data_IF_105493498347
#
_entry.id   IF_105493498347
#
_cell.length_a   1.000
_cell.length_b   1.000
_cell.length_c   1.000
_cell.angle_alpha   90.00
_cell.angle_beta   90.00
_cell.angle_gamma   90.00
#
_symmetry.space_group_name_H-M   'P 1'
#
loop_
_entity.id
_entity.type
_entity.pdbx_description
1 polymer ?
#
# COMPACT_ATOMS: atom_id res chain seq x y z
N UNK A 1 13.34 -63.97 -17.76
CA UNK A 1 12.34 -63.46 -17.00
C UNK A 1 12.67 -61.73 -16.82
N UNK A 2 12.09 -61.27 -17.83
CA UNK A 2 11.91 -59.83 -17.84
C UNK A 2 10.97 -59.30 -16.74
N UNK A 3 11.35 -58.38 -16.32
CA UNK A 3 11.20 -57.31 -15.40
C UNK A 3 10.12 -56.01 -15.43
N UNK A 4 8.81 -56.55 -15.85
CA UNK A 4 8.10 -55.21 -16.28
C UNK A 4 8.41 -53.97 -14.99
N UNK A 5 8.69 -53.01 -15.46
CA UNK A 5 8.92 -51.89 -14.70
C UNK A 5 7.49 -51.28 -15.37
N UNK A 6 6.58 -50.54 -13.93
CA UNK A 6 5.36 -50.16 -15.03
C UNK A 6 5.67 -48.48 -14.53
N UNK A 7 5.05 -47.78 -15.54
CA UNK A 7 5.75 -46.33 -16.16
C UNK A 7 4.75 -45.45 -14.49
N UNK A 8 3.86 -45.78 -13.53
CA UNK A 8 3.35 -45.19 -12.53
C UNK A 8 3.94 -44.38 -11.81
N UNK A 9 5.42 -43.88 -11.93
CA UNK A 9 6.38 -42.70 -11.41
C UNK A 9 6.92 -41.64 -12.09
N UNK A 10 6.44 -41.88 -13.17
CA UNK A 10 6.83 -40.28 -14.43
C UNK A 10 5.39 -39.62 -14.51
N UNK A 11 4.52 -40.30 -13.82
CA UNK A 11 3.27 -38.98 -14.21
C UNK A 11 2.88 -38.22 -13.32
N UNK A 12 3.32 -39.41 -12.01
CA UNK A 12 3.18 -38.91 -10.10
C UNK A 12 4.30 -37.44 -10.47
N UNK A 13 5.73 -37.42 -11.09
CA UNK A 13 6.39 -36.48 -10.90
C UNK A 13 6.18 -35.10 -11.54
N UNK A 14 5.58 -35.80 -12.59
CA UNK A 14 4.85 -34.37 -13.55
C UNK A 14 3.74 -33.55 -12.87
N UNK A 15 2.95 -34.17 -12.74
CA UNK A 15 1.75 -33.39 -12.13
C UNK A 15 2.55 -32.95 -11.08
N UNK A 16 3.61 -33.47 -10.00
CA UNK A 16 3.78 -33.39 -8.67
C UNK A 16 4.95 -31.54 -9.01
N UNK A 17 5.54 -31.74 -10.43
CA UNK A 17 6.43 -30.25 -10.88
C UNK A 17 5.47 -30.01 -10.97
N UNK A 18 4.61 -29.54 -11.95
CA UNK A 18 3.66 -28.63 -12.43
C UNK A 18 2.79 -27.90 -11.04
N UNK A 19 2.32 -28.92 -10.54
CA UNK A 19 1.51 -28.15 -9.26
C UNK A 19 2.17 -27.66 -7.95
N UNK A 20 3.89 -27.43 -8.12
CA UNK A 20 4.77 -26.53 -6.93
C UNK A 20 5.01 -26.12 -7.65
N UNK A 21 5.62 -25.77 -9.30
CA UNK A 21 5.74 -24.26 -10.16
C UNK A 21 4.52 -23.47 -10.37
N UNK A 22 3.17 -24.00 -10.43
CA UNK A 22 1.92 -22.78 -10.05
C UNK A 22 1.73 -22.48 -8.58
N UNK A 23 1.95 -22.93 -7.69
CA UNK A 23 1.75 -22.23 -5.99
C UNK A 23 2.85 -21.57 -5.55
N UNK A 24 3.94 -21.69 -6.76
CA UNK A 24 5.43 -20.54 -6.09
C UNK A 24 4.90 -19.58 -7.12
N UNK A 25 4.18 -19.59 -8.50
CA UNK A 25 3.97 -18.67 -9.36
C UNK A 25 2.88 -17.22 -8.55
N UNK A 26 2.17 -18.19 -8.18
CA UNK A 26 1.05 -17.64 -7.44
C UNK A 26 1.09 -16.94 -6.21
N UNK A 27 2.26 -16.82 -5.22
CA UNK A 27 3.07 -16.57 -4.16
C UNK A 27 3.79 -15.33 -4.43
N UNK A 28 4.38 -15.66 -5.84
CA UNK A 28 4.94 -14.49 -6.39
C UNK A 28 4.44 -13.34 -7.38
N UNK A 29 3.36 -13.76 -7.62
CA UNK A 29 2.35 -12.36 -8.15
C UNK A 29 1.47 -11.74 -6.85
N UNK A 30 1.36 -12.60 -5.69
CA UNK A 30 0.36 -11.89 -4.71
C UNK A 30 1.64 -11.12 -3.76
N UNK A 31 2.85 -11.23 -3.94
CA UNK A 31 3.42 -10.05 -3.30
C UNK A 31 4.39 -8.97 -4.20
N UNK A 32 3.77 -9.22 -5.28
CA UNK A 32 4.42 -8.16 -6.84
C UNK A 32 3.42 -7.45 -6.50
N UNK A 33 2.06 -7.66 -6.54
CA UNK A 33 0.58 -7.12 -7.43
C UNK A 33 0.68 -5.86 -6.58
N UNK A 34 1.25 -6.24 -5.24
CA UNK A 34 0.06 -4.14 -4.91
C UNK A 34 1.15 -3.31 -5.00
N UNK A 35 2.58 -3.70 -5.08
CA UNK A 35 3.89 -3.04 -5.67
C UNK A 35 3.62 -2.30 -7.17
N UNK A 36 2.97 -3.51 -7.83
CA UNK A 36 2.43 -2.95 -9.73
C UNK A 36 1.90 -2.42 -9.59
N UNK A 37 0.56 -2.72 -9.10
CA UNK A 37 -0.68 -1.60 -8.41
C UNK A 37 -0.12 -0.25 -8.50
N UNK A 38 0.58 0.12 -7.36
CA UNK A 38 0.77 1.23 -7.15
C UNK A 38 1.50 2.30 -7.83
N UNK A 39 2.82 1.13 -8.64
CA UNK A 39 3.46 2.18 -10.08
C UNK A 39 2.22 2.33 -10.69
N UNK A 40 1.88 1.44 -11.10
CA UNK A 40 0.82 1.78 -12.61
C UNK A 40 -0.10 2.92 -12.26
N UNK A 41 -0.95 3.17 -10.94
CA UNK A 41 -1.42 3.63 -10.91
C UNK A 41 -1.29 5.49 -9.95
N UNK A 42 0.15 5.26 -9.75
CA UNK A 42 0.88 6.94 -10.19
C UNK A 42 1.46 7.16 -11.65
N UNK A 43 1.33 5.94 -12.17
CA UNK A 43 1.75 6.54 -13.67
C UNK A 43 0.64 7.06 -14.26
N UNK A 44 -0.85 6.29 -14.23
CA UNK A 44 -1.86 6.78 -14.69
C UNK A 44 -2.17 8.20 -14.04
N UNK A 45 -1.97 8.29 -13.26
CA UNK A 45 -2.11 9.81 -12.20
C UNK A 45 -1.43 10.89 -12.77
N UNK A 46 -0.06 10.52 -13.20
CA UNK A 46 1.07 11.70 -14.05
C UNK A 46 0.48 11.59 -15.34
N UNK A 47 -0.23 10.95 -16.12
CA UNK A 47 -0.33 10.79 -17.45
C UNK A 47 -1.88 11.45 -17.45
N UNK A 48 -2.65 11.04 -16.76
CA UNK A 48 -4.69 11.26 -17.12
C UNK A 48 -4.88 12.48 -16.26
N UNK A 49 -4.21 12.98 -14.92
CA UNK A 49 -4.19 13.67 -14.44
C UNK A 49 -5.26 15.17 -14.99
N UNK A 50 -6.34 15.72 -14.16
CA UNK A 50 -6.65 17.33 -14.32
C UNK A 50 -5.62 18.39 -14.30
N UNK A 51 -5.48 19.15 -15.02
CA UNK A 51 -4.86 20.36 -14.94
C UNK A 51 -5.64 21.16 -13.32
N UNK A 52 -6.50 21.32 -13.30
CA UNK A 52 -7.13 21.66 -12.29
C UNK A 52 -8.11 20.82 -11.70
N UNK A 53 -8.35 20.52 -10.41
CA UNK A 53 -9.47 19.82 -9.88
C UNK A 53 -10.28 20.27 -8.29
N UNK A 54 -11.37 19.65 -8.24
CA UNK A 54 -11.59 19.97 -6.46
C UNK A 54 -11.26 18.42 -5.94
N UNK A 55 -11.10 17.84 -4.86
CA UNK A 55 -11.16 17.25 -4.11
C UNK A 55 -11.45 16.91 -2.66
N UNK A 56 -11.61 16.27 -2.44
CA UNK A 56 -11.70 16.16 -0.78
C UNK A 56 -10.86 14.67 -0.34
N UNK A 57 -10.32 14.97 0.61
CA UNK A 57 -9.50 13.42 1.79
C UNK A 57 -9.76 13.79 2.76
N UNK A 58 -9.75 11.88 3.13
CA UNK A 58 -10.40 12.01 4.61
C UNK A 58 -8.81 11.65 4.39
N UNK A 59 -8.68 11.84 6.21
CA UNK A 59 -7.80 11.42 6.90
C UNK A 59 -7.66 10.73 8.16
N UNK A 60 -7.03 9.51 8.45
CA UNK A 60 -6.91 9.05 10.39
C UNK A 60 -5.58 8.72 10.23
N UNK A 61 -5.01 9.13 11.50
CA UNK A 61 -3.77 9.00 12.25
C UNK A 61 -3.56 7.76 12.43
N UNK A 62 -4.74 7.18 13.06
CA UNK A 62 -4.44 5.91 14.12
C UNK A 62 -5.95 5.05 13.72
N UNK A 63 -5.57 3.90 13.24
CA UNK A 63 -6.95 3.23 12.95
C UNK A 63 -7.69 3.36 13.77
N UNK A 64 -7.75 3.53 15.22
CA UNK A 64 -8.98 4.09 16.11
C UNK A 64 -9.12 5.50 16.35
N UNK A 65 -8.87 6.11 15.61
CA UNK A 65 -8.51 7.81 15.76
C UNK A 65 -9.62 8.01 14.66
N UNK A 66 -10.58 9.20 15.43
CA UNK A 66 -11.82 9.68 14.56
C UNK A 66 -11.30 11.01 13.32
N UNK A 67 -11.34 10.19 12.24
CA UNK A 67 -11.13 10.57 10.87
C UNK A 67 -11.51 12.48 10.99
N UNK A 68 -10.81 12.58 10.03
CA UNK A 68 -11.08 14.40 9.61
C UNK A 68 -11.05 14.53 8.00
N UNK A 69 -11.61 15.60 7.57
CA UNK A 69 -11.69 15.70 6.20
C UNK A 69 -10.74 16.84 5.65
N UNK A 70 -10.60 17.35 4.48
CA UNK A 70 -9.99 18.55 3.90
C UNK A 70 -11.17 18.73 2.56
N UNK A 71 -11.25 19.54 2.16
CA UNK A 71 -11.97 20.36 0.72
C UNK A 71 -10.55 21.23 0.29
N UNK A 72 -10.38 20.49 -1.54
CA UNK A 72 -9.09 21.27 -1.60
C UNK A 72 -9.45 21.97 -2.88
N UNK A 73 -8.87 22.88 -3.69
CA UNK A 73 -8.84 22.92 -4.88
C UNK A 73 -7.58 22.89 -5.55
N UNK A 74 -7.13 21.98 -6.17
CA UNK A 74 -5.38 22.18 -6.87
C UNK A 74 -5.30 22.84 -8.25
N UNK A 75 -4.33 23.60 -8.19
CA UNK A 75 -4.06 23.34 -9.87
C UNK A 75 -2.89 23.33 -10.46
N UNK A 76 -2.31 22.90 -11.19
CA UNK A 76 -0.82 22.26 -11.58
C UNK A 76 -0.42 21.58 -10.58
N UNK A 77 -0.86 20.50 -9.76
CA UNK A 77 -0.68 20.40 -8.87
C UNK A 77 -0.33 20.61 -7.74
N UNK A 78 -0.77 22.15 -7.75
CA UNK A 78 -0.08 22.73 -6.45
C UNK A 78 -1.45 23.46 -5.59
N UNK A 79 -1.40 23.28 -4.52
CA UNK A 79 -2.90 23.76 -3.84
C UNK A 79 -2.86 25.27 -3.79
N UNK A 80 -4.31 25.67 -4.52
CA UNK A 80 -4.80 26.60 -5.01
C UNK A 80 -5.47 26.75 -3.57
N UNK A 81 -6.10 26.49 -2.75
CA UNK A 81 -7.55 27.06 -1.92
C UNK A 81 -7.66 25.34 -1.29
N UNK A 82 -7.60 25.72 0.38
CA UNK A 82 -8.58 25.03 1.18
C UNK A 82 -9.73 25.38 1.24
N UNK A 83 -10.65 24.68 0.69
CA UNK A 83 -11.91 25.05 0.81
C UNK A 83 -12.59 24.67 2.42
N UNK A 84 -12.53 23.89 2.97
CA UNK A 84 -12.96 23.25 4.06
C UNK A 84 -12.07 22.46 4.92
N UNK A 85 -11.91 22.83 5.81
CA UNK A 85 -10.76 21.66 6.76
C UNK A 85 -11.62 21.78 7.95
N UNK A 86 -11.66 20.32 8.60
CA UNK A 86 -12.07 19.54 9.53
C UNK A 86 -11.12 18.90 10.42
N UNK A 87 -9.57 19.07 9.94
CA UNK A 87 -8.75 18.84 10.96
C UNK A 87 -7.67 19.73 11.40
N UNK A 88 -8.29 20.61 11.93
CA UNK A 88 -7.65 21.90 12.51
C UNK A 88 -7.61 21.34 13.88
N UNK A 89 -8.14 20.49 15.02
CA UNK A 89 -8.06 19.69 15.99
C UNK A 89 -6.96 18.27 16.29
N UNK A 90 -6.43 18.54 15.01
CA UNK A 90 -5.04 17.22 14.78
C UNK A 90 -4.12 17.60 15.20
N UNK A 91 -3.71 18.30 15.96
CA UNK A 91 -2.37 18.88 16.56
C UNK A 91 -1.47 19.09 15.59
N UNK A 92 -1.62 19.73 14.28
CA UNK A 92 -1.12 20.02 13.14
C UNK A 92 -0.24 18.60 12.82
N UNK A 93 -0.64 17.37 12.61
CA UNK A 93 -0.34 16.37 11.59
C UNK A 93 -0.73 16.36 10.70
N UNK A 94 -1.93 16.54 10.41
CA UNK A 94 -2.86 16.84 8.77
C UNK A 94 -2.44 17.74 8.23
N UNK A 95 -1.57 18.07 7.10
CA UNK A 95 -1.15 18.81 6.51
C UNK A 95 -2.43 19.10 5.26
N UNK A 96 -2.78 19.58 4.55
CA UNK A 96 -3.55 19.35 3.13
C UNK A 96 -2.59 18.61 1.94
N UNK A 97 -3.15 17.86 1.14
CA UNK A 97 -2.04 16.97 0.44
C UNK A 97 -2.65 17.38 -1.11
N UNK A 98 -1.74 17.40 -2.71
CA UNK A 98 -2.42 16.82 -3.57
C UNK A 98 -2.31 15.45 -3.70
N UNK A 99 -3.24 14.62 -5.21
CA UNK A 99 -3.08 13.19 -4.93
C UNK A 99 -1.42 12.87 -5.17
N UNK A 100 -0.91 13.65 -6.08
CA UNK A 100 0.89 13.20 -6.17
C UNK A 100 1.72 13.74 -4.61
N UNK A 101 1.07 14.69 -3.90
CA UNK A 101 1.71 14.25 -2.17
C UNK A 101 1.87 13.01 -1.55
N UNK A 102 -0.05 12.59 -1.85
CA UNK A 102 0.00 11.44 -1.25
C UNK A 102 1.01 10.27 -1.76
N UNK A 103 0.77 10.13 -3.22
CA UNK A 103 1.53 9.21 -3.53
C UNK A 103 3.55 9.23 -3.07
N UNK A 104 3.76 10.63 -3.13
CA UNK A 104 5.14 10.72 -2.51
C UNK A 104 4.88 10.28 -1.18
N UNK A 105 4.21 10.39 -0.19
CA UNK A 105 4.12 10.25 1.02
C UNK A 105 4.27 8.87 1.59
N UNK A 106 3.66 7.48 0.39
CA UNK A 106 3.69 6.41 0.19
C UNK A 106 4.37 5.54 -0.36
N UNK A 107 5.42 6.79 -1.23
CA UNK A 107 6.15 5.87 -1.68
C UNK A 107 7.34 4.92 -1.62
N UNK A 108 7.91 4.97 -0.38
CA UNK A 108 8.96 3.98 0.62
C UNK A 108 8.19 2.84 0.75
N UNK A 109 7.27 2.81 1.27
CA UNK A 109 6.80 1.83 1.46
C UNK A 109 5.90 1.11 1.36
N UNK A 110 5.32 1.14 -0.30
CA UNK A 110 4.98 1.05 -1.37
C UNK A 110 5.79 0.06 -2.40
N UNK A 111 6.72 0.44 -2.11
CA UNK A 111 7.82 -0.21 -2.96
C UNK A 111 9.47 -0.73 -2.81
N UNK A 112 9.57 -0.35 -1.49
CA UNK A 112 10.36 -1.42 -0.58
C UNK A 112 9.98 -1.90 0.39
N UNK A 113 10.71 -2.84 1.17
CA UNK A 113 10.05 -3.33 2.43
C UNK A 113 11.00 -2.56 3.41
N UNK A 114 10.39 -1.92 4.10
CA UNK A 114 10.82 -1.01 5.44
C UNK A 114 9.88 -1.75 6.53
N UNK A 115 10.90 -1.64 7.60
CA UNK A 115 10.75 -2.23 9.14
C UNK A 115 9.68 -1.17 9.71
N UNK A 116 8.76 -1.70 10.57
CA UNK A 116 8.18 -0.95 11.74
C UNK A 116 9.20 0.06 12.44
N UNK A 117 8.55 1.14 13.11
CA UNK A 117 9.20 2.13 14.05
C UNK A 117 9.89 1.47 15.08
N UNK A 118 9.62 -0.01 15.70
CA UNK A 118 10.38 -0.51 17.08
C UNK A 118 11.39 -1.98 16.12
N UNK A 119 11.50 -1.66 14.63
CA UNK A 119 12.05 -3.09 13.91
C UNK A 119 11.38 -3.99 13.51
N UNK A 120 12.05 -5.02 12.44
CA UNK A 120 11.32 -6.04 11.95
C UNK A 120 10.97 -7.15 13.30
N UNK A 121 11.90 -6.95 13.93
CA UNK A 121 11.47 -8.42 15.12
C UNK A 121 10.10 -7.84 15.76
N UNK A 122 9.95 -6.80 15.95
CA UNK A 122 8.92 -6.05 16.72
C UNK A 122 7.73 -6.10 15.84
N UNK A 123 7.86 -5.05 15.11
CA UNK A 123 6.52 -4.53 14.50
C UNK A 123 6.24 -5.04 13.06
N UNK A 124 7.41 -6.00 12.44
CA UNK A 124 7.59 -6.31 11.29
C UNK A 124 7.84 -5.84 10.10
N UNK A 125 7.08 -6.21 9.16
CA UNK A 125 7.40 -4.95 8.01
C UNK A 125 6.13 -3.80 7.64
N UNK A 126 6.28 -2.92 6.85
CA UNK A 126 4.83 -2.04 6.69
C UNK A 126 4.37 -1.91 5.41
N UNK A 127 3.40 -2.57 5.11
CA UNK A 127 2.73 -2.53 3.81
C UNK A 127 1.56 -1.55 3.44
N UNK A 128 1.69 -1.02 2.00
CA UNK A 128 0.80 -0.70 1.87
C UNK A 128 -0.83 -1.60 1.16
N UNK A 129 -2.11 -0.87 1.81
CA UNK A 129 -3.11 -1.70 1.47
C UNK A 129 -3.73 -0.37 0.71
N UNK A 130 -3.92 -0.33 -0.62
CA UNK A 130 -4.23 0.72 -1.39
C UNK A 130 -5.44 0.14 -2.50
N UNK A 131 -6.01 1.02 -2.85
CA UNK A 131 -7.20 0.86 -3.89
C UNK A 131 -7.19 2.29 -4.63
N UNK A 132 -7.18 2.02 -5.82
CA UNK A 132 -7.54 3.13 -7.02
C UNK A 132 -8.24 3.37 -8.05
N UNK A 133 -8.50 4.65 -7.99
CA UNK A 133 -9.75 4.59 -9.33
C UNK A 133 -9.22 4.41 -10.39
N UNK A 134 -9.90 3.52 -10.91
CA UNK A 134 -9.52 2.68 -12.53
C UNK A 134 -9.10 3.87 -13.36
N UNK A 135 -9.77 4.76 -13.44
CA UNK A 135 -9.69 6.23 -15.08
C UNK A 135 -8.66 6.84 -14.54
N UNK A 136 -8.60 7.68 -14.01
CA UNK A 136 -7.80 8.73 -13.29
C UNK A 136 -6.49 8.32 -12.33
N UNK A 137 -6.56 6.82 -11.75
CA UNK A 137 -5.34 6.43 -11.02
C UNK A 137 -5.18 6.49 -9.49
N UNK A 138 -5.90 7.83 -9.19
CA UNK A 138 -5.83 8.71 -7.54
C UNK A 138 -6.03 7.43 -6.92
N UNK A 139 -5.22 7.56 -5.15
CA UNK A 139 -5.84 6.52 -4.36
C UNK A 139 -7.29 6.79 -3.84
N UNK A 140 -8.00 5.72 -3.43
CA UNK A 140 -9.60 5.91 -3.31
C UNK A 140 -9.42 5.50 -1.75
N UNK A 141 -9.32 4.36 -1.63
CA UNK A 141 -8.28 4.50 -0.17
C UNK A 141 -6.64 4.11 -0.34
N UNK A 142 -5.48 4.54 0.53
CA UNK A 142 -4.28 3.59 1.04
C UNK A 142 -3.98 4.28 2.27
N UNK A 143 -3.56 3.23 3.04
CA UNK A 143 -3.28 2.43 4.35
C UNK A 143 -2.29 2.00 4.57
N UNK A 144 -1.50 1.99 5.28
CA UNK A 144 0.29 1.91 6.44
C UNK A 144 -0.03 0.79 7.65
N UNK A 145 0.20 -0.60 6.96
CA UNK A 145 0.27 -1.53 8.28
C UNK A 145 1.03 -2.08 8.63
N UNK A 146 1.41 -2.52 9.87
CA UNK A 146 2.49 -3.90 10.17
C UNK A 146 1.66 -5.01 9.72
N UNK A 147 2.78 -5.90 8.96
CA UNK A 147 2.28 -6.94 8.54
C UNK A 147 4.00 -8.02 9.38
N UNK A 148 3.40 -9.08 9.81
CA UNK A 148 4.88 -9.85 10.28
C UNK A 148 5.39 -10.45 8.78
N UNK A 149 6.70 -10.33 8.60
CA UNK A 149 7.17 -10.97 7.71
C UNK A 149 7.95 -12.29 8.35
N UNK A 150 7.03 -13.19 8.36
CA UNK A 150 7.47 -14.64 9.20
C UNK A 150 8.73 -15.33 7.92
N UNK A 151 8.65 -15.19 6.85
CA UNK A 151 9.89 -15.51 6.23
C UNK A 151 10.98 -14.60 6.32
N UNK A 152 11.47 -13.73 6.55
CA UNK A 152 12.44 -12.55 7.33
C UNK A 152 13.20 -13.38 8.94
N UNK A 153 14.62 -14.10 8.35
CA UNK A 153 15.12 -14.46 9.80
C UNK A 153 15.48 -13.64 10.89
N UNK A 154 15.18 -12.38 10.82
CA UNK A 154 15.28 -11.16 11.59
C UNK A 154 14.07 -11.36 12.76
N UNK A 155 12.84 -11.59 12.20
CA UNK A 155 11.99 -12.03 12.89
C UNK A 155 12.02 -12.73 14.01
N UNK A 156 12.69 -14.22 13.77
CA UNK A 156 12.75 -14.73 14.69
C UNK A 156 13.56 -14.58 15.68
N UNK A 157 14.44 -13.69 16.06
CA UNK A 157 15.47 -13.32 17.21
C UNK A 157 14.31 -13.39 18.43
N UNK A 158 15.17 -13.96 19.45
CA UNK A 158 14.55 -14.01 20.96
C UNK A 158 15.66 -13.42 22.04
N UNK A 159 15.19 -12.61 22.43
CA UNK A 159 15.77 -11.68 23.37
C UNK A 159 15.80 -10.07 23.06
N UNK A 160 14.94 -9.37 21.95
CA UNK A 160 15.18 -7.82 22.18
C UNK A 160 13.98 -6.87 22.61
N UNK A 161 13.75 -6.29 23.61
CA UNK A 161 12.09 -5.62 24.24
C UNK A 161 12.19 -4.31 23.30
N UNK A 162 10.72 -5.35 22.82
CA UNK A 162 10.36 -4.02 22.01
C UNK A 162 9.45 -2.93 22.66
N UNK A 163 9.57 -2.05 22.28
CA UNK A 163 8.91 -0.43 22.75
C UNK A 163 7.65 -0.61 22.07
N UNK A 164 6.60 -0.10 22.69
CA UNK A 164 5.17 0.72 21.87
C UNK A 164 5.23 1.79 21.48
N UNK A 165 6.67 1.93 20.89
CA UNK A 165 6.57 3.79 19.70
C UNK A 165 6.69 3.79 18.78
N UNK A 166 5.50 4.71 18.36
CA UNK A 166 5.31 5.29 16.44
C UNK A 166 4.31 4.79 16.01
N UNK A 167 3.49 5.79 15.27
CA UNK A 167 2.04 6.13 14.96
C UNK A 167 2.35 5.36 13.06
N UNK A 168 1.66 4.09 13.47
CA UNK A 168 1.65 3.49 12.01
C UNK A 168 -0.03 2.88 12.19
N UNK A 169 -0.74 2.51 11.21
CA UNK A 169 -2.23 2.90 10.82
C UNK A 169 -2.09 3.96 10.05
N UNK A 170 -1.61 5.08 9.90
CA UNK A 170 -1.69 6.12 8.77
C UNK A 170 -2.81 5.75 7.22
N UNK A 171 -4.46 6.05 7.70
CA UNK A 171 -4.95 5.45 6.46
C UNK A 171 -5.44 7.39 5.39
N UNK A 172 -5.22 7.07 4.55
CA UNK A 172 -5.44 8.57 3.28
C UNK A 172 -6.43 8.31 2.45
N UNK A 173 -7.88 8.66 2.37
CA UNK A 173 -8.63 8.37 1.36
C UNK A 173 -8.93 9.29 0.31
N UNK A 174 -8.76 9.69 -0.88
CA UNK A 174 -9.55 10.42 -1.86
C UNK A 174 -11.18 10.13 -1.83
N UNK A 175 -11.90 10.71 -1.49
CA UNK A 175 -13.55 10.63 -1.37
C UNK A 175 -14.11 10.77 -2.54
N UNK A 176 -13.58 12.06 -2.90
CA UNK A 176 -14.33 12.67 -4.36
C UNK A 176 -13.44 13.39 -4.96
N UNK A 177 -13.28 13.67 -6.48
CA UNK A 177 -12.50 14.38 -6.94
C UNK A 177 -13.00 14.50 -8.41
N UNK A 178 -13.25 16.07 -8.31
CA UNK A 178 -14.21 16.55 -9.35
C UNK A 178 -12.81 17.34 -10.54
N UNK A 179 -12.69 17.26 -11.60
CA UNK A 179 -11.96 17.98 -12.60
C UNK A 179 -12.98 19.29 -12.73
N UNK A 180 -11.83 20.41 -12.86
CA UNK A 180 -12.82 21.66 -12.40
C UNK A 180 -12.34 22.41 -14.11
N UNK A 181 -13.47 23.64 -14.65
CA UNK A 181 -12.88 24.13 -15.63
C UNK A 181 -11.54 24.98 -15.39
#
# INVERSE_FOLDING_TARGET
MSRNIKPLGITAAIVGGVLLSLGVATLLYQRHAPRQQFKQAQQTWSTQKPDRYRMTVEYRILTDSPGCQQEIEVQNEAIARVVRDTCQNQLNLVTPMTVSDIFARFQTPATESTCGPNGCQCDGAIRIHATYDAQLGYPRQIESRLERDWLNPSHWGFNTPCTMIGFIGEHVGVVSLEPLP
#
